data_IF_698408272281
#
_entry.id   IF_698408272281
#
_cell.length_a   1.000
_cell.length_b   1.000
_cell.length_c   1.000
_cell.angle_alpha   90.00
_cell.angle_beta   90.00
_cell.angle_gamma   90.00
#
_symmetry.space_group_name_H-M   'P 1'
#
loop_
_entity.id
_entity.type
_entity.pdbx_description
1 polymer ?
#
# COMPACT_ATOMS: atom_id res chain seq x y z
N UNK A 1 -2.85 48.68 6.59
CA UNK A 1 -2.55 47.77 6.25
C UNK A 1 -2.74 46.24 6.52
N UNK A 2 -3.51 45.67 5.07
CA UNK A 2 -3.91 44.87 5.24
C UNK A 2 -2.94 43.47 5.56
N UNK A 3 -3.05 42.65 6.14
CA UNK A 3 -2.39 41.56 6.76
C UNK A 3 -2.55 40.85 5.36
N UNK A 4 -1.87 40.42 4.05
CA UNK A 4 -2.80 39.17 3.28
C UNK A 4 -2.28 38.59 3.73
N UNK A 5 -2.89 37.31 4.42
CA UNK A 5 -2.33 35.90 4.76
C UNK A 5 -2.43 35.47 3.01
N UNK A 6 -1.47 35.30 2.71
CA UNK A 6 -1.07 34.04 1.54
C UNK A 6 -1.23 33.01 1.92
N UNK A 7 -2.33 32.87 2.22
CA UNK A 7 -2.83 30.97 2.39
C UNK A 7 -1.52 30.41 1.48
N UNK A 8 -0.86 29.10 1.59
CA UNK A 8 -0.02 28.65 0.83
C UNK A 8 -1.04 27.73 -0.47
N UNK A 9 -0.73 27.19 -1.31
CA UNK A 9 -1.27 26.84 -2.52
C UNK A 9 -1.55 25.60 -2.16
N UNK A 10 -2.60 25.10 -2.50
CA UNK A 10 -3.25 23.49 -2.07
C UNK A 10 -3.07 22.83 -3.65
N UNK A 11 -2.53 21.97 -3.53
CA UNK A 11 -2.75 20.87 -4.32
C UNK A 11 -3.31 19.09 -4.38
N UNK A 12 -4.15 19.01 -5.52
CA UNK A 12 -3.84 17.35 -5.12
C UNK A 12 -3.07 16.21 -5.72
N UNK A 13 -2.23 15.53 -4.38
CA UNK A 13 -1.37 14.94 -4.66
C UNK A 13 -1.39 13.01 -4.75
N UNK A 14 -2.84 12.83 -4.13
CA UNK A 14 -3.43 11.33 -3.84
C UNK A 14 -4.61 11.65 -4.80
N UNK A 15 -4.72 10.76 -5.34
CA UNK A 15 -5.51 10.50 -6.46
C UNK A 15 -6.74 9.44 -5.34
N UNK A 16 -8.43 9.82 -6.02
CA UNK A 16 -8.94 8.66 -5.07
C UNK A 16 -8.78 7.54 -5.08
N UNK A 17 -8.30 6.38 -6.33
CA UNK A 17 -8.22 5.47 -6.65
C UNK A 17 -7.16 4.95 -5.23
N UNK A 18 -5.84 5.53 -5.76
CA UNK A 18 -4.91 5.46 -4.27
C UNK A 18 -5.29 5.48 -3.04
N UNK A 19 -6.21 6.50 -2.85
CA UNK A 19 -6.43 6.81 -1.43
C UNK A 19 -7.89 5.61 -1.07
N UNK A 20 -8.22 5.01 -1.57
CA UNK A 20 -9.50 4.51 -1.40
C UNK A 20 -9.05 3.04 -0.85
N UNK A 21 -7.72 2.65 -2.23
CA UNK A 21 -6.56 1.66 -1.96
C UNK A 21 -6.33 1.19 -0.44
N UNK A 22 -5.59 2.95 -0.13
CA UNK A 22 -4.77 2.57 1.14
C UNK A 22 -5.89 2.21 2.25
N UNK A 23 -6.86 3.07 2.62
CA UNK A 23 -7.64 2.66 3.40
C UNK A 23 -8.40 1.74 3.46
N UNK A 24 -8.85 0.87 2.65
CA UNK A 24 -9.39 -0.14 2.57
C UNK A 24 -8.29 -1.25 2.92
N UNK A 25 -7.33 -1.11 2.54
CA UNK A 25 -5.91 -1.96 2.80
C UNK A 25 -5.92 -1.91 4.11
N UNK A 26 -5.94 -1.24 4.98
CA UNK A 26 -5.64 -0.84 6.28
C UNK A 26 -6.92 -1.58 6.86
N UNK A 27 -7.78 -1.09 6.80
CA UNK A 27 -9.25 -2.53 7.15
C UNK A 27 -9.28 -3.44 7.34
N UNK A 28 -9.18 -4.03 6.07
CA UNK A 28 -8.57 -5.22 5.49
C UNK A 28 -7.47 -6.60 6.27
N UNK A 29 -6.36 -5.34 6.61
CA UNK A 29 -5.16 -6.18 6.93
C UNK A 29 -5.63 -5.87 8.60
N UNK A 30 -6.11 -5.40 9.58
CA UNK A 30 -7.02 -5.93 10.84
C UNK A 30 -8.01 -6.75 11.10
N UNK A 31 -8.57 -6.89 9.81
CA UNK A 31 -10.14 -8.00 9.47
C UNK A 31 -9.12 -9.20 9.65
N UNK A 32 -7.73 -8.95 8.43
CA UNK A 32 -6.86 -10.16 8.45
C UNK A 32 -6.59 -10.82 9.92
N UNK A 33 -5.57 -9.87 10.49
CA UNK A 33 -5.46 -10.49 11.85
C UNK A 33 -6.05 -10.94 12.68
N UNK A 34 -7.09 -10.29 12.94
CA UNK A 34 -8.25 -10.68 13.95
C UNK A 34 -8.91 -11.86 13.42
N UNK A 35 -9.47 -12.74 12.14
CA UNK A 35 -9.61 -13.34 11.61
C UNK A 35 -8.99 -14.73 11.78
N UNK A 36 -7.33 -14.24 11.43
CA UNK A 36 -6.57 -15.61 11.77
C UNK A 36 -6.58 -15.98 12.74
N UNK A 37 -6.55 -15.26 13.89
CA UNK A 37 -6.51 -15.66 15.31
C UNK A 37 -7.65 -16.19 15.87
N UNK A 38 -8.80 -15.97 15.58
CA UNK A 38 -10.48 -16.67 15.94
C UNK A 38 -10.82 -17.50 15.40
N UNK A 39 -10.88 -18.57 16.36
CA UNK A 39 -11.95 -20.08 15.68
C UNK A 39 -12.94 -19.42 15.42
N UNK A 40 -13.51 -20.31 14.23
CA UNK A 40 -14.72 -20.08 13.70
C UNK A 40 -15.17 -18.78 12.64
N UNK A 41 -13.90 -18.02 12.53
CA UNK A 41 -13.65 -17.06 11.45
C UNK A 41 -12.88 -17.17 10.09
N UNK A 42 -12.57 -18.56 9.80
CA UNK A 42 -11.23 -18.79 8.75
C UNK A 42 -12.31 -18.42 6.93
N UNK A 43 -13.44 -18.22 7.24
CA UNK A 43 -14.02 -18.15 6.13
C UNK A 43 -13.96 -16.90 5.51
N UNK A 44 -14.12 -15.57 6.58
CA UNK A 44 -13.81 -14.72 6.51
C UNK A 44 -12.60 -14.11 6.49
N UNK A 45 -11.29 -15.00 6.81
CA UNK A 45 -10.13 -14.44 6.51
C UNK A 45 -9.68 -14.91 4.96
N UNK A 46 -10.55 -16.14 4.62
CA UNK A 46 -9.91 -16.63 3.49
C UNK A 46 -10.90 -15.25 2.14
N UNK A 47 -12.01 -14.39 2.17
CA UNK A 47 -12.83 -13.82 1.83
C UNK A 47 -11.42 -12.62 1.57
N UNK A 48 -11.41 -11.95 2.91
CA UNK A 48 -10.91 -10.68 2.90
C UNK A 48 -9.36 -11.21 2.23
N UNK A 49 -8.54 -12.39 2.37
CA UNK A 49 -7.71 -12.56 1.54
C UNK A 49 -7.63 -12.22 -0.23
N UNK A 50 -9.21 -12.65 -0.70
CA UNK A 50 -8.97 -12.48 -1.80
C UNK A 50 -9.15 -10.72 -2.21
N UNK A 51 -9.98 -10.26 -1.50
CA UNK A 51 -10.02 -8.83 -1.32
C UNK A 51 -8.39 -8.21 -1.21
N UNK A 52 -8.04 -8.55 -0.66
CA UNK A 52 -6.28 -8.22 -0.80
C UNK A 52 -5.63 -8.47 -1.81
N UNK A 53 -5.57 -9.57 -2.18
CA UNK A 53 -4.68 -9.85 -3.55
C UNK A 53 -5.65 -8.75 -4.60
N UNK A 54 -7.13 -8.46 -4.47
CA UNK A 54 -8.00 -7.82 -5.87
C UNK A 54 -6.89 -6.68 -5.90
N UNK A 55 -6.71 -5.75 -4.50
CA UNK A 55 -6.30 -4.48 -3.79
C UNK A 55 -5.14 -4.45 -4.80
N UNK A 56 -4.11 -5.38 -3.93
CA UNK A 56 -2.74 -5.56 -4.49
C UNK A 56 -2.27 -5.34 -5.79
N UNK A 57 -2.95 -6.34 -6.90
CA UNK A 57 -2.78 -6.35 -8.46
C UNK A 57 -3.56 -5.25 -8.74
N UNK A 58 -4.50 -4.47 -8.42
CA UNK A 58 -5.23 -3.08 -9.06
C UNK A 58 -4.19 -2.25 -8.68
N UNK A 59 -3.61 -2.03 -7.60
CA UNK A 59 -2.35 -1.28 -7.32
C UNK A 59 -1.14 -1.74 -8.02
N UNK A 60 -0.86 -2.47 -8.09
CA UNK A 60 0.70 -2.49 -9.25
C UNK A 60 -0.19 -2.38 -10.84
N UNK A 61 -1.48 -2.80 -11.37
CA UNK A 61 -1.58 -1.81 -12.49
C UNK A 61 -1.77 -0.42 -12.38
N UNK A 62 -2.82 0.01 -11.57
CA UNK A 62 -2.77 1.89 -10.79
C UNK A 62 -1.46 1.98 -10.71
N UNK A 63 -0.11 1.64 -10.60
CA UNK A 63 1.32 1.89 -10.57
C UNK A 63 1.71 2.34 -11.52
N UNK A 64 1.20 1.82 -12.58
CA UNK A 64 1.86 1.96 -13.87
C UNK A 64 0.85 2.81 -15.11
N UNK A 65 -0.43 2.03 -14.62
CA UNK A 65 -1.26 3.53 -15.51
C UNK A 65 -1.95 4.25 -15.05
N UNK A 66 -1.99 4.78 -13.94
CA UNK A 66 -2.69 5.60 -12.53
C UNK A 66 -2.09 6.87 -12.71
N UNK A 67 -2.49 8.15 -11.83
CA UNK A 67 -2.15 9.03 -11.91
C UNK A 67 -0.44 9.12 -11.64
N UNK A 68 0.04 10.52 -11.94
CA UNK A 68 1.50 10.79 -12.21
C UNK A 68 2.33 10.23 -10.37
N UNK A 69 1.60 10.74 -9.54
CA UNK A 69 1.86 10.54 -7.99
C UNK A 69 1.86 9.07 -7.54
N UNK A 70 0.76 8.45 -8.35
CA UNK A 70 0.40 7.11 -8.34
C UNK A 70 1.75 6.34 -8.65
N UNK A 71 2.22 6.34 -10.25
CA UNK A 71 3.10 5.20 -10.71
C UNK A 71 4.30 5.26 -10.15
N UNK A 72 5.05 4.26 -10.56
CA UNK A 72 6.38 3.40 -9.72
C UNK A 72 7.33 4.32 -10.52
N UNK A 73 7.31 5.06 -11.67
CA UNK A 73 8.09 5.41 -12.38
C UNK A 73 8.52 7.21 -11.71
N UNK A 74 7.67 7.15 -11.37
CA UNK A 74 7.32 8.64 -10.61
C UNK A 74 7.88 8.99 -9.26
N UNK A 75 7.89 7.87 -8.61
CA UNK A 75 8.36 8.05 -7.00
C UNK A 75 9.42 6.82 -6.53
N UNK A 76 9.67 5.84 -8.01
CA UNK A 76 10.80 4.76 -7.20
C UNK A 76 11.87 5.17 -7.56
N UNK A 77 12.70 6.06 -7.10
CA UNK A 77 14.32 6.19 -7.23
C UNK A 77 15.16 5.21 -7.28
N UNK A 78 16.63 5.27 -7.64
CA UNK A 78 17.07 4.11 -7.71
C UNK A 78 17.44 4.08 -6.14
N UNK A 79 18.41 3.22 -5.68
CA UNK A 79 18.86 3.22 -4.47
C UNK A 79 19.94 4.04 -3.85
N UNK A 80 20.78 4.53 -4.71
CA UNK A 80 21.95 5.62 -4.54
C UNK A 80 20.96 6.85 -3.74
N UNK A 81 19.77 7.91 -4.56
CA UNK A 81 18.98 8.26 -4.18
C UNK A 81 18.20 8.16 -2.81
N UNK A 82 17.82 7.08 -2.32
CA UNK A 82 17.31 6.12 -1.09
C UNK A 82 18.13 6.58 0.04
N UNK A 83 19.76 5.91 0.27
CA UNK A 83 20.99 6.69 0.58
C UNK A 83 21.03 7.79 0.98
N UNK A 84 21.17 8.71 -0.25
CA UNK A 84 21.53 9.98 -0.06
C UNK A 84 20.34 10.91 0.39
N UNK A 85 19.02 10.48 0.18
CA UNK A 85 17.81 11.50 1.20
C UNK A 85 18.06 10.71 3.03
N UNK A 86 17.84 9.20 2.81
CA UNK A 86 18.33 8.93 4.80
C UNK A 86 19.60 9.73 5.31
N UNK A 87 20.88 9.89 4.50
CA UNK A 87 21.82 10.98 4.69
C UNK A 87 21.90 12.18 4.89
N UNK A 88 20.49 12.90 4.18
CA UNK A 88 20.07 14.11 4.36
C UNK A 88 19.36 14.34 5.58
N UNK A 89 18.53 13.47 5.60
CA UNK A 89 16.99 13.35 7.07
C UNK A 89 18.21 13.39 8.61
N UNK A 90 19.43 12.63 8.31
CA UNK A 90 20.12 12.48 9.46
C UNK A 90 20.88 13.81 9.95
N UNK A 91 21.53 14.46 8.78
CA UNK A 91 21.67 15.89 9.04
C UNK A 91 20.81 16.97 9.56
N UNK A 92 19.67 16.35 9.47
CA UNK A 92 18.53 17.43 10.25
C UNK A 92 17.53 18.37 8.77
N UNK A 93 18.48 18.10 7.54
CA UNK A 93 18.10 18.36 6.69
C UNK A 93 16.31 17.65 6.12
N UNK A 94 15.63 18.13 5.03
CA UNK A 94 14.08 17.57 4.88
C UNK A 94 13.89 17.52 3.59
N UNK A 95 14.53 17.67 2.49
CA UNK A 95 14.46 17.58 1.26
C UNK A 95 12.51 17.42 0.74
N UNK A 96 12.57 18.03 -0.14
CA UNK A 96 11.12 18.05 0.12
C UNK A 96 10.27 17.60 -1.34
N UNK A 97 9.21 16.85 -1.28
CA UNK A 97 8.33 15.99 -2.23
C UNK A 97 7.04 16.13 -2.29
N UNK A 98 6.49 16.46 -3.80
CA UNK A 98 5.42 16.27 -3.87
C UNK A 98 4.74 15.35 -3.06
N UNK A 99 4.79 14.14 -3.58
CA UNK A 99 4.29 12.29 -3.24
C UNK A 99 5.42 11.92 -2.31
N UNK A 100 5.67 11.04 -2.64
CA UNK A 100 6.54 9.74 -2.04
C UNK A 100 8.40 10.20 -1.96
N UNK A 101 8.77 10.24 -1.09
CA UNK A 101 9.99 10.56 -0.98
C UNK A 101 10.78 9.30 -0.84
N UNK A 102 11.71 9.65 -1.38
CA UNK A 102 12.58 8.21 -2.22
C UNK A 102 12.61 6.78 -1.30
N UNK A 103 12.85 7.13 0.27
CA UNK A 103 12.58 6.02 1.46
C UNK A 103 11.44 5.16 1.23
N UNK A 104 10.00 6.24 1.29
CA UNK A 104 8.65 6.05 1.18
C UNK A 104 8.38 5.85 -0.04
N UNK A 105 9.39 5.43 -1.06
CA UNK A 105 9.13 4.46 -2.73
C UNK A 105 9.42 3.22 -2.62
N UNK A 106 10.04 3.07 -1.99
CA UNK A 106 10.64 1.58 -1.62
C UNK A 106 10.10 1.40 -0.76
N UNK A 107 9.90 1.67 0.56
CA UNK A 107 9.00 1.09 1.56
C UNK A 107 7.47 0.76 0.66
N UNK A 108 7.18 1.54 -0.03
CA UNK A 108 5.44 0.80 -1.01
C UNK A 108 5.82 -0.42 -1.82
N UNK A 109 7.24 -0.74 -2.18
CA UNK A 109 7.24 -1.63 -2.94
C UNK A 109 7.91 -3.31 -2.38
N UNK A 110 8.33 -2.50 -1.22
CA UNK A 110 8.42 -3.78 0.00
C UNK A 110 6.87 -4.72 0.34
N UNK A 111 6.46 -3.58 0.85
CA UNK A 111 4.94 -4.19 1.22
C UNK A 111 3.87 -4.84 0.00
N UNK A 112 4.40 -3.87 -1.04
CA UNK A 112 3.21 -4.59 -2.06
C UNK A 112 3.95 -5.97 -2.35
N UNK A 113 5.39 -6.40 -2.02
CA UNK A 113 5.76 -7.60 -2.55
C UNK A 113 5.64 -8.70 -1.28
N UNK A 114 5.08 -7.99 0.04
CA UNK A 114 5.13 -9.11 1.05
C UNK A 114 3.43 -9.31 0.91
N UNK A 115 2.65 -8.61 0.89
CA UNK A 115 1.76 -8.22 0.41
C UNK A 115 1.06 -9.52 -0.96
N UNK A 116 1.38 -9.64 -1.70
CA UNK A 116 1.74 -10.44 -2.80
C UNK A 116 1.81 -11.71 -2.74
N UNK A 117 3.48 -11.91 -1.68
CA UNK A 117 3.85 -13.50 -1.49
C UNK A 117 2.31 -13.42 -0.12
N UNK A 118 1.92 -12.97 0.81
CA UNK A 118 1.05 -13.16 1.71
C UNK A 118 -0.51 -13.54 1.06
N UNK A 119 -0.81 -12.92 -0.02
CA UNK A 119 -1.98 -13.62 -0.72
C UNK A 119 -1.76 -14.75 -1.42
N UNK A 120 -0.30 -14.42 -1.84
CA UNK A 120 -0.47 -15.37 -3.01
C UNK A 120 0.05 -17.19 -2.43
N UNK A 121 0.36 -16.95 -1.24
CA UNK A 121 0.87 -18.45 -0.65
C UNK A 121 -0.50 -18.90 0.22
N UNK A 122 -1.61 -18.07 0.41
CA UNK A 122 -2.70 -18.15 1.06
C UNK A 122 -3.65 -18.80 0.31
N UNK A 123 -3.62 -18.69 -1.52
CA UNK A 123 -4.27 -19.60 -2.31
C UNK A 123 -3.89 -20.68 -2.05
N UNK A 124 -2.91 -21.35 -1.62
CA UNK A 124 -2.34 -22.68 -1.49
C UNK A 124 -2.34 -23.53 -0.40
N UNK A 125 -2.67 -22.44 0.89
CA UNK A 125 -2.61 -22.71 2.05
C UNK A 125 -3.49 -23.95 2.62
N UNK A 126 -3.09 -24.47 3.62
CA UNK A 126 -4.08 -25.65 4.54
C UNK A 126 -3.61 -25.23 5.45
N UNK A 127 -5.08 -25.72 7.20
CA UNK A 127 -5.08 -25.93 8.33
C UNK A 127 -4.39 -27.43 9.06
N UNK A 128 -4.17 -28.59 8.14
CA UNK A 128 -4.19 -29.69 8.35
C UNK A 128 -5.36 -30.33 8.90
N UNK A 129 -6.70 -29.66 9.28
CA UNK A 129 -7.75 -30.07 9.52
C UNK A 129 -9.14 -30.08 8.46
N UNK A 130 -9.19 -28.64 8.20
CA UNK A 130 -10.51 -28.33 7.01
C UNK A 130 -10.60 -27.37 6.34
N UNK A 131 -9.83 -26.61 6.41
CA UNK A 131 -9.50 -25.42 5.82
C UNK A 131 -8.41 -25.79 4.73
N UNK A 132 -8.57 -25.71 3.39
CA UNK A 132 -7.66 -25.49 2.22
C UNK A 132 -7.71 -24.26 1.13
N UNK A 133 -7.09 -23.67 0.97
CA UNK A 133 -6.90 -22.70 -0.09
C UNK A 133 -7.17 -22.80 -1.43
N UNK A 134 -7.99 -22.10 -2.38
CA UNK A 134 -8.83 -22.46 -3.17
C UNK A 134 -7.94 -23.24 -4.46
N UNK A 135 -6.55 -22.95 -4.61
CA UNK A 135 -5.79 -23.81 -5.31
C UNK A 135 -5.10 -24.86 -4.70
N UNK A 136 -5.13 -25.23 -3.18
CA UNK A 136 -4.82 -26.55 -2.55
C UNK A 136 -4.32 -27.40 -3.55
N UNK A 137 -5.58 -27.83 -4.43
CA UNK A 137 -5.44 -29.31 -4.84
C UNK A 137 -4.65 -29.08 -6.47
N UNK A 138 -3.75 -28.47 -6.47
CA UNK A 138 -2.90 -27.85 -7.86
C UNK A 138 -1.76 -27.70 -7.48
N UNK A 139 -1.25 -28.51 -6.38
CA UNK A 139 -0.03 -28.73 -5.51
C UNK A 139 -0.03 -30.15 -4.84
N UNK A 140 0.99 -30.37 -4.39
CA UNK A 140 1.23 -31.54 -3.61
C UNK A 140 1.36 -30.94 -1.83
N UNK A 141 0.62 -31.68 -1.21
CA UNK A 141 0.74 -31.38 0.45
C UNK A 141 1.95 -30.55 0.45
N UNK A 142 3.22 -31.60 0.53
CA UNK A 142 4.65 -31.01 0.85
C UNK A 142 4.45 -29.47 0.54
N UNK A 143 4.16 -29.11 -0.55
CA UNK A 143 4.93 -28.09 -1.69
C UNK A 143 3.44 -26.57 -0.57
N UNK A 144 2.33 -27.13 -0.38
CA UNK A 144 1.38 -26.77 0.29
C UNK A 144 1.29 -26.24 1.86
N UNK A 145 2.25 -27.21 2.29
CA UNK A 145 2.32 -27.09 3.96
C UNK A 145 3.86 -26.22 3.44
N UNK A 146 4.67 -26.06 3.07
CA UNK A 146 5.98 -24.85 2.67
C UNK A 146 5.35 -23.71 2.34
N UNK A 147 4.37 -23.70 1.61
CA UNK A 147 3.97 -22.36 1.02
C UNK A 147 3.10 -21.70 2.55
N UNK A 148 2.55 -22.29 3.12
CA UNK A 148 1.69 -22.35 4.58
C UNK A 148 2.48 -21.89 5.89
N UNK A 149 3.73 -22.44 5.94
CA UNK A 149 4.86 -21.71 6.29
C UNK A 149 5.43 -20.49 6.14
N UNK A 150 5.80 -20.14 4.96
CA UNK A 150 6.22 -18.90 4.09
C UNK A 150 4.87 -18.03 4.30
N UNK A 151 3.10 -18.46 4.18
CA UNK A 151 2.51 -17.46 4.58
C UNK A 151 2.69 -16.82 6.34
N UNK A 152 2.80 -17.64 7.21
CA UNK A 152 3.02 -17.65 8.48
C UNK A 152 4.16 -16.70 9.20
N UNK A 153 5.22 -16.74 8.45
CA UNK A 153 6.63 -16.15 8.14
C UNK A 153 6.23 -14.61 7.97
N UNK A 154 5.90 -14.75 6.62
CA UNK A 154 5.85 -13.31 6.25
C UNK A 154 4.92 -12.59 6.35
N UNK A 155 4.09 -12.82 7.17
CA UNK A 155 2.70 -12.00 8.45
C UNK A 155 3.36 -11.44 9.29
N UNK A 156 4.46 -12.04 9.88
CA UNK A 156 5.18 -11.40 10.78
C UNK A 156 6.24 -10.20 10.43
N UNK A 157 6.57 -10.47 9.48
CA UNK A 157 7.28 -9.43 8.10
C UNK A 157 6.82 -8.09 8.18
N UNK A 158 5.69 -8.80 7.58
CA UNK A 158 4.50 -7.63 7.13
C UNK A 158 4.07 -6.58 8.36
N UNK A 159 3.69 -7.14 9.65
CA UNK A 159 3.50 -6.67 10.51
C UNK A 159 4.64 -6.39 10.97
N UNK A 160 6.03 -6.21 10.84
CA UNK A 160 7.15 -5.20 11.25
C UNK A 160 7.48 -4.27 10.41
N UNK A 161 7.28 -4.08 9.29
CA UNK A 161 7.16 -3.45 8.10
C UNK A 161 5.55 -2.48 8.37
N UNK A 162 5.05 -3.05 8.50
CA UNK A 162 3.38 -1.69 8.98
C UNK A 162 4.20 -1.35 10.11
N UNK A 163 4.42 -1.17 10.83
CA UNK A 163 4.91 -0.93 12.20
C UNK A 163 5.86 0.55 12.23
N UNK A 164 7.44 -0.34 11.24
CA UNK A 164 7.93 0.71 10.97
C UNK A 164 7.27 1.96 10.08
N UNK A 165 6.50 1.17 9.18
CA UNK A 165 5.71 2.31 8.44
C UNK A 165 4.83 3.45 9.28
N UNK A 166 4.26 2.76 10.47
CA UNK A 166 3.64 4.26 11.05
C UNK A 166 4.51 4.70 11.76
N UNK A 167 5.68 4.15 12.21
CA UNK A 167 6.49 4.82 12.74
C UNK A 167 7.13 6.29 12.33
N UNK A 168 7.42 5.87 11.46
CA UNK A 168 7.60 6.87 9.94
C UNK A 168 6.87 7.78 10.11
N UNK A 169 5.35 7.81 9.58
CA UNK A 169 4.21 8.68 9.97
C UNK A 169 4.40 9.86 10.89
N UNK A 170 4.43 8.95 12.02
CA UNK A 170 4.49 9.20 13.21
C UNK A 170 5.33 10.47 13.79
N UNK A 171 6.80 9.65 13.52
CA UNK A 171 7.89 10.50 13.56
C UNK A 171 8.23 11.92 12.15
N UNK A 172 7.09 11.76 11.03
CA UNK A 172 6.77 13.11 10.40
C UNK A 172 6.26 13.64 10.73
N UNK A 173 5.08 13.32 11.73
CA UNK A 173 3.93 14.14 12.22
C UNK A 173 4.10 14.82 13.73
N UNK A 174 4.95 14.08 14.47
CA UNK A 174 5.44 14.86 15.69
C UNK A 174 6.89 15.96 15.60
N UNK A 175 7.95 15.31 14.98
CA UNK A 175 9.32 15.40 14.96
C UNK A 175 9.25 16.12 13.63
N UNK A 176 9.32 16.13 12.52
CA UNK A 176 9.12 16.89 11.46
C UNK A 176 7.79 18.20 11.21
N UNK A 177 6.77 17.80 11.89
CA UNK A 177 5.61 18.58 11.95
C UNK A 177 5.12 18.26 10.40
N UNK A 178 5.51 17.51 9.64
CA UNK A 178 4.69 17.20 8.56
C UNK A 178 3.36 16.52 8.84
N UNK A 179 2.05 17.06 8.51
CA UNK A 179 1.12 15.61 8.69
C UNK A 179 1.29 15.11 7.24
N UNK A 180 1.43 13.94 7.49
CA UNK A 180 1.17 13.23 5.97
C UNK A 180 -0.39 12.39 5.63
N UNK A 181 -0.81 12.18 7.25
CA UNK A 181 -1.93 11.48 7.12
C UNK A 181 -3.33 12.26 6.47
N UNK A 182 -3.04 13.96 6.54
CA UNK A 182 -4.43 14.57 6.18
C UNK A 182 -4.21 14.52 4.42
N UNK A 183 -2.95 14.31 3.60
CA UNK A 183 -3.43 14.62 2.40
C UNK A 183 -3.67 12.88 1.85
N UNK A 184 -3.19 12.21 2.28
CA UNK A 184 -4.00 10.93 2.52
C UNK A 184 -5.06 10.37 2.81
N UNK A 185 -5.92 11.43 3.33
CA UNK A 185 -7.10 11.89 3.44
C UNK A 185 -8.06 12.25 2.85
N UNK A 186 -7.65 13.70 2.25
CA UNK A 186 -8.40 14.92 1.47
C UNK A 186 -8.06 14.90 0.26
N UNK A 187 -6.58 13.84 -0.60
CA UNK A 187 -6.16 13.79 -1.57
C UNK A 187 -5.51 15.24 -1.37
N UNK A 188 -5.14 16.12 -0.53
CA UNK A 188 -4.85 17.10 -0.54
C UNK A 188 -3.77 17.85 -0.06
N UNK A 189 -2.41 18.78 -0.17
CA UNK A 189 -1.24 18.94 0.31
C UNK A 189 -1.33 20.41 0.17
N UNK A 190 -1.19 20.93 1.09
CA UNK A 190 -0.97 22.63 0.97
C UNK A 190 1.06 22.14 0.48
N UNK A 191 1.46 23.34 -0.33
CA UNK A 191 2.59 23.07 -1.10
C UNK A 191 3.53 24.76 -0.52
N UNK A 192 4.87 24.39 0.23
CA UNK A 192 5.50 24.98 0.03
C UNK A 192 6.03 25.68 -1.16
N UNK A 193 6.76 27.19 -1.04
CA UNK A 193 6.91 28.21 -2.02
C UNK A 193 7.26 27.36 -3.33
N UNK A 194 8.61 26.75 -2.87
CA UNK A 194 9.71 25.74 -3.89
C UNK A 194 9.05 24.67 -4.65
N UNK A 195 7.30 24.11 -4.60
CA UNK A 195 6.78 23.59 -5.14
C UNK A 195 5.64 23.96 -5.48
N UNK A 196 5.36 25.29 -5.70
CA UNK A 196 4.39 26.02 -6.00
C UNK A 196 4.41 25.96 -7.47
N UNK A 197 2.89 25.59 -7.89
CA UNK A 197 2.69 25.43 -9.07
C UNK A 197 3.13 23.74 -10.06
N UNK A 198 3.58 22.95 -9.19
CA UNK A 198 3.91 21.44 -9.63
C UNK A 198 2.11 21.22 -9.39
N UNK A 199 1.31 20.76 -10.55
CA UNK A 199 0.53 20.18 -10.54
C UNK A 199 0.37 19.09 -11.08
N UNK A 200 0.14 17.51 -10.47
CA UNK A 200 0.46 16.44 -11.07
C UNK A 200 -0.34 16.24 -11.84
N UNK A 201 -0.37 15.40 -13.15
CA UNK A 201 -1.45 14.67 -13.84
C UNK A 201 -2.34 13.45 -13.36
N UNK A 202 -3.70 14.08 -13.18
CA UNK A 202 -4.46 13.17 -12.83
C UNK A 202 -5.27 12.16 -13.37
N UNK A 203 -5.31 10.84 -13.30
CA UNK A 203 -6.27 9.86 -14.64
C UNK A 203 -7.55 10.03 -13.60
N UNK A 204 -8.29 10.47 -14.48
CA UNK A 204 -9.86 9.46 -14.25
C UNK A 204 -10.54 8.58 -13.14
N UNK A 205 -11.16 8.89 -12.46
CA UNK A 205 -11.29 7.60 -11.04
C UNK A 205 -12.19 6.67 -11.95
N UNK A 206 -12.94 6.60 -12.61
CA UNK A 206 -13.75 5.59 -13.58
C UNK A 206 -12.69 4.91 -14.27
N UNK A 207 -11.56 4.72 -14.66
CA UNK A 207 -10.12 4.29 -15.25
C UNK A 207 -9.94 2.92 -13.85
N UNK A 208 -9.89 3.77 -12.87
CA UNK A 208 -9.09 3.12 -11.72
C UNK A 208 -10.58 1.40 -11.34
N UNK A 209 -11.75 2.47 -11.18
CA UNK A 209 -13.02 1.54 -11.17
C UNK A 209 -13.21 0.37 -12.48
N UNK A 210 -12.96 0.98 -13.70
CA UNK A 210 -12.42 -0.67 -14.88
C UNK A 210 -11.74 -1.67 -14.43
N UNK A 211 -10.57 -0.83 -14.37
CA UNK A 211 -9.28 -2.17 -13.59
C UNK A 211 -9.71 -2.71 -12.49
N UNK A 212 -10.06 -1.99 -11.68
CA UNK A 212 -10.38 -2.90 -10.24
C UNK A 212 -11.59 -3.80 -10.08
N UNK A 213 -12.56 -3.56 -11.43
CA UNK A 213 -13.62 -4.74 -11.86
C UNK A 213 -12.76 -5.38 -12.72
N UNK A 214 -12.03 -5.52 -13.49
CA UNK A 214 -11.31 -6.36 -14.24
C UNK A 214 -10.62 -7.42 -13.42
N UNK A 215 -9.81 -7.02 -12.66
CA UNK A 215 -8.81 -6.99 -11.42
C UNK A 215 -9.70 -8.00 -11.19
N UNK A 216 -10.85 -8.05 -10.32
CA UNK A 216 -11.73 -8.22 -9.61
C UNK A 216 -12.70 -9.68 -10.06
N UNK A 217 -12.80 -9.55 -11.33
CA UNK A 217 -13.25 -10.67 -12.06
C UNK A 217 -12.56 -12.05 -12.31
N UNK A 218 -11.10 -11.50 -12.59
CA UNK A 218 -9.88 -12.41 -12.72
C UNK A 218 -9.72 -13.02 -11.91
N UNK A 219 -9.25 -12.09 -10.42
CA UNK A 219 -9.56 -13.32 -9.10
C UNK A 219 -10.58 -14.58 -8.45
N UNK A 220 -12.30 -14.01 -9.28
CA UNK A 220 -13.02 -14.83 -8.94
C UNK A 220 -13.40 -15.67 -9.85
N UNK A 221 -12.65 -15.43 -10.91
CA UNK A 221 -12.86 -16.55 -11.94
C UNK A 221 -11.21 -17.91 -11.51
N UNK A 222 -10.74 -17.54 -10.91
CA UNK A 222 -9.16 -17.93 -10.28
C UNK A 222 -9.60 -18.67 -9.26
N UNK A 223 -10.44 -18.20 -8.45
CA UNK A 223 -10.91 -18.96 -6.70
C UNK A 223 -11.69 -19.97 -7.52
N UNK A 224 -12.37 -19.85 -8.38
CA UNK A 224 -13.89 -20.51 -8.21
C UNK A 224 -13.71 -22.12 -8.33
#
# INVERSE_FOLDING_TARGET
MADSHHSLPTTIVWDLPVRLFHWTLVGLMIVQWWTAENSGTMDYHVWGGYAVLVLVLFRLIWGVAGSETARFGDFVRGPGAALAYVKALLRGETPLYLGHNPMGGWSIVLMLILLLVQAGTGLFANDDILIEGPLYSWVSKDTSDWLTSIHRFNFNLLLAVIAIHVAAVLFYLLVKRENLIHPMLSGRKRLPPELAGQVPRLVSPWRGLAALVVVGLSVWLLVR
#
